data_IF_397599439447
#
_entry.id   IF_397599439447
#
_cell.length_a   1.000
_cell.length_b   1.000
_cell.length_c   1.000
_cell.angle_alpha   90.00
_cell.angle_beta   90.00
_cell.angle_gamma   90.00
#
_symmetry.space_group_name_H-M   'P 1'
#
loop_
_entity.id
_entity.type
_entity.pdbx_description
1 polymer ?
#
# COMPACT_ATOMS: atom_id res chain seq x y z
N UNK A 1 -5.84 43.86 26.73
CA UNK A 1 -6.21 44.25 25.24
C UNK A 1 -5.58 43.31 24.20
N UNK A 2 -4.26 44.05 23.84
CA UNK A 2 -3.78 43.03 22.48
C UNK A 2 -3.05 41.63 22.87
N UNK A 3 -2.71 41.52 23.97
CA UNK A 3 -2.48 40.35 24.24
C UNK A 3 -3.54 38.82 23.80
N UNK A 4 -4.74 39.40 24.10
CA UNK A 4 -5.69 38.63 24.27
C UNK A 4 -6.02 38.49 22.68
N UNK A 5 -5.59 39.81 21.42
CA UNK A 5 -6.10 39.45 20.30
C UNK A 5 -4.77 38.55 19.58
N UNK A 6 -3.56 38.36 19.99
CA UNK A 6 -2.01 38.12 19.88
C UNK A 6 -2.28 36.54 20.05
N UNK A 7 -2.82 36.56 21.41
CA UNK A 7 -3.04 34.80 21.78
C UNK A 7 -4.59 33.92 20.79
N UNK A 8 -5.17 34.69 20.57
CA UNK A 8 -6.55 34.37 19.74
C UNK A 8 -6.08 34.31 18.05
N UNK A 9 -5.09 34.60 17.46
CA UNK A 9 -4.27 35.09 16.53
C UNK A 9 -3.40 33.68 16.29
N UNK A 10 -2.85 33.54 17.33
CA UNK A 10 -2.06 32.05 17.39
C UNK A 10 -2.66 31.04 17.98
N UNK A 11 -3.85 30.65 18.59
CA UNK A 11 -4.67 29.65 18.05
C UNK A 11 -5.25 29.02 17.18
N UNK A 12 -6.23 30.24 16.35
CA UNK A 12 -6.19 29.90 14.81
C UNK A 12 -5.12 29.56 14.24
N UNK A 13 -4.17 30.22 14.31
CA UNK A 13 -2.89 29.46 13.40
C UNK A 13 -2.51 28.03 13.70
N UNK A 14 -2.46 27.71 14.92
CA UNK A 14 -2.18 26.80 15.64
C UNK A 14 -3.51 25.40 15.47
N UNK A 15 -4.70 26.06 14.87
CA UNK A 15 -5.59 24.74 14.74
C UNK A 15 -5.56 24.65 13.16
N UNK A 16 -5.21 25.89 12.25
CA UNK A 16 -5.17 25.58 10.57
C UNK A 16 -4.05 24.91 10.52
N UNK A 17 -3.28 24.85 11.18
CA UNK A 17 -1.94 23.54 11.28
C UNK A 17 -2.19 22.16 11.58
N UNK A 18 -3.12 22.15 12.42
CA UNK A 18 -3.73 20.60 13.16
C UNK A 18 -4.72 20.10 12.45
N UNK A 19 -5.23 20.84 11.41
CA UNK A 19 -6.48 20.16 10.87
C UNK A 19 -6.27 18.92 9.81
N UNK A 20 -5.13 19.02 9.35
CA UNK A 20 -4.35 17.94 8.50
C UNK A 20 -4.52 16.70 8.47
N UNK A 21 -4.28 16.52 9.58
CA UNK A 21 -4.52 14.70 10.69
C UNK A 21 -5.84 14.12 10.77
N UNK A 22 -6.78 13.89 9.50
CA UNK A 22 -8.04 12.87 9.59
C UNK A 22 -7.49 11.30 10.74
N UNK A 23 -8.20 10.84 11.51
CA UNK A 23 -8.14 9.46 12.06
C UNK A 23 -8.20 8.33 11.06
N UNK A 24 -6.99 7.58 11.01
CA UNK A 24 -6.62 6.17 11.04
C UNK A 24 -6.37 5.61 9.70
N UNK A 25 -7.39 6.13 8.83
CA UNK A 25 -6.38 5.78 7.28
C UNK A 25 -5.31 5.75 7.04
N UNK A 26 -4.07 4.75 6.49
CA UNK A 26 -3.16 5.67 5.78
C UNK A 26 -3.41 6.33 4.65
N UNK A 27 -2.93 7.48 4.63
CA UNK A 27 -2.88 8.47 4.47
C UNK A 27 -2.26 8.01 2.83
N UNK A 28 -3.08 8.00 1.52
CA UNK A 28 -2.20 7.68 0.13
C UNK A 28 -1.19 8.19 -0.09
N UNK A 29 -0.30 8.32 -1.10
CA UNK A 29 0.57 8.72 -1.23
C UNK A 29 0.36 10.31 -2.87
N UNK A 30 1.16 11.03 -2.69
CA UNK A 30 0.85 11.88 -3.78
C UNK A 30 0.49 11.53 -4.96
N UNK A 31 -0.78 11.93 -5.68
CA UNK A 31 -1.55 11.15 -7.23
C UNK A 31 -2.00 10.38 -6.82
N UNK A 32 -2.29 9.26 -5.41
CA UNK A 32 -3.01 8.27 -5.08
C UNK A 32 -4.65 9.18 -4.63
N UNK A 33 -5.78 7.98 -4.51
CA UNK A 33 -6.90 8.42 -3.93
C UNK A 33 -7.21 6.90 -3.31
N UNK A 34 -7.73 7.01 -2.21
CA UNK A 34 -8.39 6.19 -1.48
C UNK A 34 -9.24 5.58 -2.30
N UNK A 35 -9.80 4.17 -2.73
CA UNK A 35 -10.40 3.74 -3.11
C UNK A 35 -11.27 2.53 -2.71
N UNK A 36 -12.53 2.68 -2.33
CA UNK A 36 -13.42 1.33 -1.77
C UNK A 36 -13.12 0.25 -2.21
N UNK A 37 -13.12 0.27 -3.64
CA UNK A 37 -12.92 -0.90 -4.65
C UNK A 37 -12.13 -0.21 -5.57
N UNK A 38 -10.73 -0.86 -6.14
CA UNK A 38 -9.40 -0.79 -6.99
C UNK A 38 -9.45 -1.64 -7.72
N UNK A 39 -8.82 -1.29 -9.23
CA UNK A 39 -8.41 -2.36 -10.47
C UNK A 39 -7.23 -3.03 -9.53
N UNK A 40 -7.60 -4.56 -10.22
CA UNK A 40 -6.23 -5.17 -10.06
C UNK A 40 -5.13 -4.72 -11.15
N UNK A 41 -5.64 -4.27 -12.07
CA UNK A 41 -4.43 -3.79 -13.12
C UNK A 41 -4.52 -2.50 -13.44
N UNK A 42 -3.42 -1.67 -12.46
CA UNK A 42 -3.40 -0.51 -12.35
C UNK A 42 -2.00 -0.20 -13.41
N UNK A 43 -2.60 0.83 -14.18
CA UNK A 43 -1.80 1.00 -15.56
C UNK A 43 -0.43 1.48 -14.65
N UNK A 44 0.57 0.42 -15.66
CA UNK A 44 2.71 1.02 -15.14
C UNK A 44 2.97 2.04 -16.22
N UNK A 45 4.03 2.48 -15.65
CA UNK A 45 4.67 2.44 -16.96
C UNK A 45 5.35 1.67 -18.24
N UNK A 46 5.88 0.80 -17.57
CA UNK A 46 6.04 -0.78 -18.75
C UNK A 46 4.54 -1.06 -19.01
N UNK A 47 3.70 -1.10 -18.58
CA UNK A 47 2.32 -1.91 -19.03
C UNK A 47 1.21 -0.35 -19.01
N UNK A 48 1.65 0.57 -20.14
CA UNK A 48 0.42 1.43 -19.56
C UNK A 48 -1.15 1.28 -20.17
N UNK A 49 -1.34 0.18 -21.04
CA UNK A 49 -2.86 -0.37 -21.12
C UNK A 49 -2.80 -1.65 -21.08
N UNK A 50 -3.21 -2.23 -19.69
CA UNK A 50 -3.14 -3.48 -19.32
C UNK A 50 -4.91 -4.15 -19.96
N UNK A 51 -4.75 -5.35 -20.56
CA UNK A 51 -5.57 -5.89 -21.09
C UNK A 51 -6.21 -6.73 -20.65
N UNK A 52 -5.71 -7.84 -19.89
CA UNK A 52 -6.71 -9.26 -19.23
C UNK A 52 -6.45 -8.96 -17.50
N UNK A 53 -7.13 -8.25 -17.41
CA UNK A 53 -7.77 -7.94 -15.83
C UNK A 53 -8.77 -8.92 -15.09
N UNK A 54 -8.10 -9.35 -13.85
CA UNK A 54 -9.04 -10.22 -12.84
C UNK A 54 -10.48 -10.05 -12.86
N UNK A 55 -11.40 -10.62 -12.76
CA UNK A 55 -12.35 -9.75 -12.31
C UNK A 55 -12.25 -9.45 -11.21
N UNK A 56 -13.52 -8.82 -10.31
CA UNK A 56 -13.66 -8.02 -8.81
C UNK A 56 -12.33 -6.77 -8.71
N UNK A 57 -12.36 -6.36 -7.98
CA UNK A 57 -11.67 -4.95 -7.08
C UNK A 57 -11.02 -5.51 -5.80
N UNK A 58 -9.39 -4.58 -5.69
CA UNK A 58 -8.83 -4.63 -4.27
C UNK A 58 -9.84 -3.82 -3.61
N UNK A 59 -10.18 -4.23 -2.32
CA UNK A 59 -10.97 -3.26 -1.08
C UNK A 59 -9.74 -1.86 -0.70
N UNK A 60 -10.39 -1.09 -0.37
CA UNK A 60 -9.74 0.16 -0.07
C UNK A 60 -8.36 0.29 -0.02
N UNK A 61 -7.95 0.16 -0.84
CA UNK A 61 -6.63 0.45 -1.59
C UNK A 61 -6.03 1.52 -1.73
N UNK A 62 -4.88 2.29 -1.98
CA UNK A 62 -4.39 3.69 -2.79
C UNK A 62 -4.52 2.97 -3.83
N UNK A 63 -4.90 3.84 -4.83
CA UNK A 63 -4.82 3.99 -6.70
C UNK A 63 -4.73 5.09 -6.70
N UNK A 64 -3.78 5.35 -8.21
CA UNK A 64 -3.26 6.44 -8.94
C UNK A 64 -4.48 7.05 -9.21
N UNK A 65 -4.79 8.39 -9.36
CA UNK A 65 -5.63 9.27 -10.05
C UNK A 65 -5.98 9.18 -11.30
N UNK A 66 -7.02 9.09 -11.76
CA UNK A 66 -7.24 9.03 -13.18
C UNK A 66 -5.87 10.60 -14.31
N UNK A 67 -5.39 9.67 -14.74
CA UNK A 67 -4.56 10.49 -15.46
C UNK A 67 -3.13 10.64 -14.97
N UNK A 68 -2.84 9.47 -13.80
CA UNK A 68 -1.96 8.91 -13.39
C UNK A 68 -1.06 7.85 -13.74
N UNK A 69 -0.03 7.07 -13.28
CA UNK A 69 0.57 5.84 -13.89
C UNK A 69 1.57 5.56 -13.00
N UNK A 70 1.42 4.24 -12.52
CA UNK A 70 3.01 3.91 -11.59
C UNK A 70 3.87 3.71 -12.17
N UNK A 71 4.97 4.49 -11.29
CA UNK A 71 6.01 4.18 -11.99
C UNK A 71 6.82 2.95 -11.39
N UNK A 72 8.12 2.65 -11.63
CA UNK A 72 9.01 1.72 -11.39
C UNK A 72 9.17 1.59 -9.78
N UNK A 73 9.31 2.74 -8.98
CA UNK A 73 9.40 3.33 -7.67
C UNK A 73 7.64 3.07 -7.10
N UNK A 74 6.73 3.14 -7.13
CA UNK A 74 5.42 2.64 -6.68
C UNK A 74 5.08 3.96 -6.37
N UNK A 75 5.34 5.19 -7.51
CA UNK A 75 4.34 6.58 -7.32
C UNK A 75 3.98 7.06 -8.19
N UNK A 76 2.90 7.34 -8.02
CA UNK A 76 1.85 7.94 -9.27
C UNK A 76 2.37 9.36 -9.68
N UNK A 77 3.02 8.84 -11.45
CA UNK A 77 3.30 10.41 -12.02
C UNK A 77 2.64 10.54 -13.09
N UNK A 78 2.66 11.37 -13.78
CA UNK A 78 1.73 11.69 -15.36
C UNK A 78 2.45 10.58 -15.84
N UNK A 79 1.66 10.37 -17.18
CA UNK A 79 1.83 9.55 -18.22
C UNK A 79 2.80 9.69 -19.38
N UNK A 80 3.20 11.18 -19.27
CA UNK A 80 4.64 12.15 -20.04
C UNK A 80 5.91 11.86 -19.71
N UNK A 81 5.61 12.04 -18.26
CA UNK A 81 7.18 11.35 -17.31
C UNK A 81 7.49 10.04 -17.58
N UNK A 82 6.83 9.28 -17.90
CA UNK A 82 7.16 7.75 -17.79
C UNK A 82 8.77 8.14 -18.63
N UNK A 83 9.83 7.04 -18.02
CA UNK A 83 11.13 7.61 -18.59
C UNK A 83 11.08 6.74 -20.18
N UNK A 84 11.77 6.63 -20.95
CA UNK A 84 12.19 6.40 -22.69
C UNK A 84 12.40 5.06 -22.25
N UNK A 85 10.84 4.18 -22.95
CA UNK A 85 11.18 3.16 -22.93
C UNK A 85 12.45 2.64 -23.93
N UNK A 86 12.76 1.96 -23.79
CA UNK A 86 13.70 0.90 -24.15
C UNK A 86 13.60 0.04 -24.69
N UNK A 87 12.91 -0.42 -26.43
CA UNK A 87 12.26 -1.21 -26.71
C UNK A 87 13.47 -2.41 -26.76
N UNK A 88 14.53 -1.97 -27.02
CA UNK A 88 16.03 -2.97 -27.02
C UNK A 88 16.79 -3.82 -26.08
N UNK A 89 15.72 -3.37 -24.79
CA UNK A 89 16.76 -4.15 -23.44
C UNK A 89 16.22 -5.34 -23.70
N UNK A 90 17.69 -6.26 -23.44
CA UNK A 90 17.59 -7.69 -23.52
C UNK A 90 17.00 -7.74 -22.07
N UNK A 91 16.22 -9.02 -22.12
CA UNK A 91 15.38 -9.80 -20.94
C UNK A 91 16.90 -9.44 -19.87
N UNK A 92 16.70 -9.73 -18.36
CA UNK A 92 17.67 -9.53 -17.26
C UNK A 92 17.75 -11.23 -17.44
N UNK A 93 18.99 -12.11 -17.98
CA UNK A 93 19.31 -13.06 -18.15
C UNK A 93 18.82 -13.84 -16.47
N UNK A 94 17.83 -15.00 -16.55
CA UNK A 94 17.18 -15.51 -15.18
C UNK A 94 18.32 -16.19 -14.35
N UNK A 95 18.65 -15.67 -13.13
CA UNK A 95 19.71 -15.66 -12.33
C UNK A 95 19.42 -17.43 -11.79
N UNK A 96 17.88 -17.88 -12.18
CA UNK A 96 18.17 -19.36 -11.55
C UNK A 96 18.47 -20.21 -12.82
N UNK A 97 19.17 -21.51 -12.38
CA UNK A 97 19.88 -22.29 -13.53
C UNK A 97 18.84 -23.22 -13.91
N UNK A 98 18.54 -23.39 -14.99
CA UNK A 98 17.26 -24.66 -15.13
C UNK A 98 17.12 -26.00 -14.61
N UNK A 99 17.97 -26.09 -13.88
CA UNK A 99 17.58 -27.40 -13.27
C UNK A 99 18.26 -27.40 -11.45
N UNK A 100 17.34 -26.55 -10.70
CA UNK A 100 17.22 -26.41 -9.67
C UNK A 100 16.53 -27.38 -8.63
N UNK A 101 16.79 -28.16 -7.87
CA UNK A 101 16.15 -28.92 -7.48
C UNK A 101 15.57 -28.27 -6.33
N UNK A 102 14.10 -28.62 -6.69
CA UNK A 102 12.67 -27.90 -5.64
C UNK A 102 13.24 -28.46 -4.01
N UNK A 103 12.88 -26.94 -3.18
CA UNK A 103 13.48 -26.48 -2.01
C UNK A 103 12.20 -27.79 -1.08
N UNK A 104 12.61 -28.10 0.39
CA UNK A 104 12.45 -29.14 1.02
C UNK A 104 10.82 -28.63 1.19
N UNK A 105 9.88 -29.39 1.59
CA UNK A 105 8.60 -29.04 2.17
C UNK A 105 8.96 -27.88 3.48
N UNK A 106 8.41 -26.90 3.64
CA UNK A 106 8.36 -26.37 5.31
C UNK A 106 7.95 -27.46 5.31
N UNK A 107 8.57 -27.28 7.05
CA UNK A 107 8.67 -27.40 8.51
C UNK A 107 6.70 -27.67 8.82
N UNK A 108 6.13 -28.47 9.36
CA UNK A 108 4.88 -28.17 9.82
C UNK A 108 4.98 -27.10 10.63
N UNK A 109 4.13 -25.30 11.24
CA UNK A 109 4.27 -24.59 12.06
C UNK A 109 4.03 -25.43 13.54
N UNK A 110 5.40 -25.15 14.58
CA UNK A 110 5.11 -26.14 15.48
C UNK A 110 3.97 -24.80 16.51
N UNK A 111 3.06 -26.43 17.25
CA UNK A 111 2.12 -25.66 18.26
C UNK A 111 3.01 -24.75 19.06
N UNK A 112 2.13 -23.71 19.35
CA UNK A 112 2.66 -23.34 20.72
C UNK A 112 3.05 -24.00 21.70
N UNK A 113 3.93 -24.49 22.34
CA UNK A 113 3.83 -25.39 23.50
C UNK A 113 2.79 -24.91 24.42
N UNK A 114 1.38 -25.32 24.90
CA UNK A 114 0.83 -24.78 26.25
C UNK A 114 1.49 -25.36 27.20
N UNK A 115 2.40 -24.27 28.08
CA UNK A 115 2.85 -24.80 29.66
C UNK A 115 1.32 -24.76 30.30
N UNK A 116 1.46 -26.44 30.61
CA UNK A 116 0.72 -26.98 31.28
C UNK A 116 -0.29 -26.17 32.43
N UNK A 117 -1.73 -25.36 31.90
CA UNK A 117 -2.25 -24.50 33.03
C UNK A 117 -3.36 -26.01 33.90
N UNK A 118 -3.19 -25.70 35.10
CA UNK A 118 -3.88 -26.31 36.47
C UNK A 118 -5.55 -26.74 35.68
N UNK A 119 -6.37 -27.75 35.82
CA UNK A 119 -7.56 -27.99 36.02
C UNK A 119 -8.09 -26.67 36.79
N UNK A 120 -9.48 -26.11 36.02
CA UNK A 120 -9.60 -24.93 36.76
C UNK A 120 -11.59 -25.99 36.39
N UNK A 121 -12.41 -25.91 37.62
CA UNK A 121 -13.76 -26.78 37.72
C UNK A 121 -14.57 -25.36 37.19
N UNK A 122 -15.76 -26.42 36.56
CA UNK A 122 -16.99 -26.18 36.08
C UNK A 122 -17.70 -25.64 37.62
N UNK A 123 -18.07 -24.67 37.70
CA UNK A 123 -19.29 -24.09 38.70
C UNK A 123 -20.29 -23.11 37.59
N UNK A 124 -21.14 -23.71 37.36
CA UNK A 124 -22.24 -22.61 36.33
C UNK A 124 -23.47 -23.02 37.63
N UNK A 125 -23.93 -22.24 38.67
CA UNK A 125 -25.09 -21.65 38.68
C UNK A 125 -25.98 -20.78 37.63
#
# INVERSE_FOLDING_TARGET
MQTELLLALALVLISVVSARRGPGGAQCGPNEERVPCGTHCEPTCAVPNPLNCPRGCVPNVCQCRYGFIRDSYNKCIRRSACPPQRPNRPPRPNPFPPNRPNPPPRPNPVPPNRPGGSAEVFDQS
#
